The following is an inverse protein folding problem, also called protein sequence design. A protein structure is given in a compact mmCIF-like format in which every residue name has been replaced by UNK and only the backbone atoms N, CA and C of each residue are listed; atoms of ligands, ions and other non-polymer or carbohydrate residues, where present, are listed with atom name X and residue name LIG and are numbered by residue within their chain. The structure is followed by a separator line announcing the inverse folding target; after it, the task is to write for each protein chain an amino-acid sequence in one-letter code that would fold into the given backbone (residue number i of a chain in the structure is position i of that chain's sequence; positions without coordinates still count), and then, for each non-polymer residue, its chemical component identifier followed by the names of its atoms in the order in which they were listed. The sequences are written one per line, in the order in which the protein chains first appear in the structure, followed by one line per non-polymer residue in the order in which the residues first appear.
data_IF_014982496284
#
_entry.id   IF_014982496284
#
_cell.length_a   1.000
_cell.length_b   1.000
_cell.length_c   1.000
_cell.angle_alpha   90.00
_cell.angle_beta   90.00
_cell.angle_gamma   90.00
#
_symmetry.space_group_name_H-M   'P 1'
#
loop_
_entity.id
_entity.type
_entity.pdbx_description
1 polymer ?
#
# COMPACT_ATOMS: atom_id res chain seq x y z
N UNK A 1 12.74 21.58 8.76
CA UNK A 1 12.65 20.70 9.77
C UNK A 1 12.60 19.15 9.95
N UNK A 2 11.41 18.82 9.31
CA UNK A 2 11.13 17.42 9.41
C UNK A 2 11.47 16.81 8.12
N UNK A 3 11.89 17.55 7.41
CA UNK A 3 12.58 16.46 5.94
C UNK A 3 14.11 15.77 6.59
N UNK A 4 14.86 16.42 7.40
CA UNK A 4 15.93 16.12 7.96
C UNK A 4 15.42 14.49 8.79
N UNK A 5 14.50 14.94 9.77
CA UNK A 5 14.18 13.89 10.94
C UNK A 5 13.51 12.43 9.97
N UNK A 6 12.79 12.98 9.13
CA UNK A 6 12.32 11.99 8.30
C UNK A 6 13.01 11.22 7.47
N UNK A 7 14.53 11.22 7.41
CA UNK A 7 15.21 10.34 6.87
C UNK A 7 15.54 10.79 5.21
N UNK A 8 15.27 12.40 5.06
CA UNK A 8 15.04 12.78 3.62
C UNK A 8 16.61 12.58 3.19
N UNK A 9 17.89 12.78 3.69
CA UNK A 9 19.14 12.88 2.82
C UNK A 9 19.45 11.67 2.72
N UNK A 10 19.17 10.35 3.58
CA UNK A 10 18.85 8.84 3.10
C UNK A 10 18.66 9.08 2.12
N UNK A 11 17.07 8.72 2.07
CA UNK A 11 16.41 8.38 0.84
C UNK A 11 16.70 8.91 -0.53
N UNK A 12 17.79 10.52 -0.70
CA UNK A 12 17.79 10.75 -1.73
C UNK A 12 19.28 10.19 -1.81
N UNK A 13 20.08 9.79 -1.47
CA UNK A 13 21.60 9.25 -1.41
C UNK A 13 21.04 8.01 -1.45
N UNK A 14 20.39 7.02 -1.58
CA UNK A 14 19.45 5.31 -1.69
C UNK A 14 19.10 6.25 -3.33
N UNK A 15 18.26 6.99 -3.40
CA UNK A 15 17.72 7.26 -4.94
C UNK A 15 18.86 7.69 -5.72
N UNK A 16 19.88 8.63 -5.15
CA UNK A 16 20.97 8.88 -6.03
C UNK A 16 22.02 7.32 -6.68
N UNK A 17 22.02 6.75 -5.72
CA UNK A 17 22.94 5.61 -5.92
C UNK A 17 22.10 4.41 -6.95
N UNK A 18 20.94 4.34 -6.90
CA UNK A 18 19.59 3.63 -7.81
C UNK A 18 19.53 4.06 -9.08
N UNK A 19 20.15 5.04 -9.34
CA UNK A 19 19.35 5.90 -11.10
C UNK A 19 19.58 5.03 -11.64
N UNK A 20 19.25 3.69 -12.00
CA UNK A 20 19.30 2.22 -12.81
C UNK A 20 18.74 1.60 -13.08
N UNK A 21 17.55 1.69 -11.56
CA UNK A 21 16.66 0.40 -11.36
C UNK A 21 14.96 0.78 -11.72
N UNK A 22 14.11 0.05 -12.19
CA UNK A 22 12.90 0.17 -12.47
C UNK A 22 11.97 0.84 -11.25
N UNK A 23 11.71 2.36 -11.76
CA UNK A 23 10.72 2.68 -10.57
C UNK A 23 11.44 3.78 -9.20
N UNK A 24 11.96 4.99 -9.95
CA UNK A 24 12.59 5.82 -8.87
C UNK A 24 11.18 6.69 -7.94
N UNK A 25 11.77 6.02 -6.90
CA UNK A 25 10.55 6.58 -6.07
C UNK A 25 10.94 8.21 -5.89
N UNK A 26 9.74 8.95 -6.60
CA UNK A 26 10.37 10.87 -6.40
C UNK A 26 10.38 11.30 -4.86
N UNK A 27 10.65 12.45 -4.27
CA UNK A 27 10.38 13.19 -3.42
C UNK A 27 9.39 14.19 -3.65
N UNK A 28 8.13 14.54 -3.32
CA UNK A 28 7.52 16.05 -3.81
C UNK A 28 7.75 16.67 -2.35
N UNK A 29 7.58 18.12 -2.49
CA UNK A 29 7.80 19.18 -2.01
C UNK A 29 6.37 19.77 -1.47
N UNK A 30 6.35 19.88 -0.30
CA UNK A 30 4.60 19.70 0.43
C UNK A 30 4.16 21.15 -0.37
N UNK A 31 4.75 22.51 -0.48
CA UNK A 31 3.97 23.24 -1.82
C UNK A 31 3.03 22.44 -2.52
N UNK A 32 3.88 21.55 -3.56
CA UNK A 32 3.31 20.66 -4.69
C UNK A 32 2.07 20.46 -3.99
N UNK A 33 1.68 19.44 -3.04
CA UNK A 33 0.93 18.75 -2.33
C UNK A 33 -0.10 19.53 -1.92
N UNK A 34 0.11 20.44 -1.23
CA UNK A 34 -0.72 21.88 -0.58
C UNK A 34 -1.65 22.55 -1.84
N UNK A 35 -0.89 22.87 -3.04
CA UNK A 35 -2.07 23.11 -4.15
C UNK A 35 -2.57 22.13 -5.14
N UNK A 36 -2.03 21.34 -4.70
CA UNK A 36 -2.69 20.51 -5.93
C UNK A 36 -3.88 19.31 -4.57
N UNK A 37 -3.76 19.56 -3.26
CA UNK A 37 -4.77 19.02 -2.44
C UNK A 37 -5.96 20.58 -1.95
N UNK A 38 -5.87 21.79 -2.43
CA UNK A 38 -6.36 23.10 -1.72
C UNK A 38 -6.15 23.03 -0.04
N UNK A 39 -4.57 23.04 0.06
CA UNK A 39 -4.45 22.89 1.48
C UNK A 39 -5.15 21.55 2.18
N UNK A 40 -5.13 20.52 1.37
CA UNK A 40 -5.77 18.93 2.12
C UNK A 40 -7.43 19.34 2.80
N UNK A 41 -7.94 20.56 1.65
CA UNK A 41 -9.70 20.28 2.09
C UNK A 41 -10.35 19.11 1.87
N UNK A 42 -10.71 19.01 3.23
CA UNK A 42 -11.82 17.76 3.72
C UNK A 42 -12.35 17.27 2.38
N UNK A 43 -12.99 18.53 1.45
CA UNK A 43 -14.23 18.20 0.44
C UNK A 43 -13.66 17.18 -0.64
N UNK A 44 -12.11 17.19 -0.62
CA UNK A 44 -11.37 16.85 -2.12
C UNK A 44 -10.79 15.15 -1.15
N UNK A 45 -11.65 14.62 -0.34
CA UNK A 45 -11.13 12.97 0.08
C UNK A 45 -11.95 12.47 -1.06
N UNK A 46 -11.19 11.19 -1.17
CA UNK A 46 -12.34 10.32 -2.06
C UNK A 46 -12.36 9.12 -1.18
N UNK A 47 -11.45 8.82 -0.24
CA UNK A 47 -11.36 7.54 0.46
C UNK A 47 -11.14 7.80 2.02
N UNK A 48 -11.66 7.22 2.72
CA UNK A 48 -11.72 7.11 4.14
C UNK A 48 -11.10 5.80 5.03
N UNK A 49 -9.36 5.47 5.00
CA UNK A 49 -9.70 4.27 5.32
C UNK A 49 -9.24 4.54 7.22
N UNK A 50 -9.63 3.69 8.01
CA UNK A 50 -9.27 3.37 9.24
C UNK A 50 -8.45 4.94 9.82
N UNK A 51 -7.03 5.00 9.37
CA UNK A 51 -6.20 6.11 10.03
C UNK A 51 -5.82 6.88 8.78
N UNK A 52 -6.26 7.03 7.53
CA UNK A 52 -6.14 7.70 6.66
C UNK A 52 -7.15 8.26 5.83
N UNK A 53 -6.65 9.25 5.68
CA UNK A 53 -7.64 10.39 4.35
C UNK A 53 -6.88 10.02 2.87
N UNK A 54 -7.17 9.74 1.47
CA UNK A 54 -7.00 9.46 0.42
C UNK A 54 -7.20 10.76 -0.36
N UNK A 55 -6.49 11.71 -1.33
CA UNK A 55 -7.44 12.76 -1.65
C UNK A 55 -6.66 12.08 -3.50
N UNK A 56 -7.51 12.14 -4.43
CA UNK A 56 -7.43 12.12 -5.58
C UNK A 56 -6.58 13.77 -5.59
N UNK A 57 -5.90 13.98 -6.80
CA UNK A 57 -5.52 14.92 -7.49
C UNK A 57 -4.61 14.45 -8.26
N UNK A 58 -4.76 16.14 -9.04
CA UNK A 58 -4.09 16.63 -10.19
C UNK A 58 -2.74 17.57 -10.10
N UNK A 59 -1.59 16.58 -10.71
CA UNK A 59 -0.07 16.98 -10.17
C UNK A 59 0.12 18.27 -11.06
N UNK A 60 1.15 19.25 -11.26
CA UNK A 60 1.41 20.25 -12.53
C UNK A 60 0.88 20.15 -13.69
N UNK A 61 2.16 19.08 -13.67
CA UNK A 61 1.98 18.03 -14.89
C UNK A 61 0.94 17.36 -15.74
N UNK A 62 -0.35 17.04 -15.35
CA UNK A 62 -1.31 16.74 -15.84
C UNK A 62 -1.35 14.84 -15.05
N UNK A 63 -0.75 14.55 -14.59
CA UNK A 63 -0.73 13.69 -13.71
C UNK A 63 -1.04 12.99 -12.54
N UNK A 64 -2.53 12.30 -12.55
CA UNK A 64 -3.19 11.79 -11.67
C UNK A 64 -3.05 10.84 -10.68
N UNK A 65 -3.06 11.50 -9.39
CA UNK A 65 -2.21 11.05 -8.04
C UNK A 65 -3.20 10.34 -6.89
N UNK A 66 -3.02 9.55 -6.45
CA UNK A 66 -3.69 9.46 -5.02
C UNK A 66 -2.82 9.74 -3.62
N UNK A 67 -3.42 10.80 -2.59
CA UNK A 67 -1.97 10.77 -1.71
C UNK A 67 -2.52 10.00 -0.75
N UNK A 68 -1.72 9.49 -0.09
CA UNK A 68 -2.41 8.97 1.43
C UNK A 68 -1.73 9.59 2.35
N UNK A 69 -2.59 10.08 3.44
CA UNK A 69 -2.00 11.48 4.57
C UNK A 69 -2.80 10.60 5.81
N UNK A 70 -1.99 10.77 6.99
CA UNK A 70 -2.52 10.44 8.07
C UNK A 70 -3.66 11.13 9.06
N UNK A 71 -4.07 10.98 9.38
CA UNK A 71 -5.70 11.40 9.91
C UNK A 71 -4.93 11.55 11.18
N UNK A 72 -4.47 10.46 12.38
CA UNK A 72 -3.45 10.60 13.68
C UNK A 72 -2.43 10.82 13.49
N UNK A 73 -1.46 11.34 14.53
CA UNK A 73 -0.36 11.25 14.27
C UNK A 73 0.46 10.78 15.37
N UNK A 74 0.74 9.56 15.52
CA UNK A 74 1.29 8.63 16.43
C UNK A 74 2.70 7.82 15.89
N UNK A 75 3.16 7.30 16.91
CA UNK A 75 4.92 6.64 16.27
C UNK A 75 4.11 5.58 15.35
N UNK A 76 3.11 4.82 15.52
CA UNK A 76 2.80 3.71 14.68
C UNK A 76 2.20 3.99 13.49
N UNK A 77 1.97 5.47 13.37
CA UNK A 77 1.72 5.47 11.52
C UNK A 77 2.98 5.99 11.00
N UNK A 78 3.85 6.90 11.80
CA UNK A 78 5.24 6.91 11.24
C UNK A 78 5.43 5.42 10.62
N UNK A 79 5.90 4.93 11.71
CA UNK A 79 6.13 2.96 11.66
C UNK A 79 6.01 2.37 9.94
N UNK A 80 4.31 2.54 10.31
CA UNK A 80 3.51 2.04 8.80
C UNK A 80 4.26 2.92 7.61
N UNK A 81 3.99 4.25 7.42
CA UNK A 81 4.74 4.81 6.58
C UNK A 81 6.42 4.11 6.01
N UNK A 82 6.85 3.68 6.87
CA UNK A 82 8.54 3.93 6.69
C UNK A 82 8.34 2.21 6.15
N UNK A 83 7.18 1.76 6.88
CA UNK A 83 7.25 0.39 6.44
C UNK A 83 6.70 -0.17 5.04
N UNK A 84 5.90 0.70 4.44
CA UNK A 84 5.03 0.45 3.08
C UNK A 84 6.25 1.20 2.15
N UNK A 85 6.64 2.43 2.66
CA UNK A 85 8.11 2.59 1.54
C UNK A 85 9.09 1.89 1.54
N UNK A 86 9.36 0.90 2.19
CA UNK A 86 10.17 -0.12 2.05
C UNK A 86 10.03 -0.77 1.36
N UNK A 87 8.81 -1.61 1.57
CA UNK A 87 8.37 -2.42 0.93
C UNK A 87 7.83 -2.63 -0.58
N UNK A 88 7.51 -1.59 -0.86
CA UNK A 88 7.05 -1.38 -1.75
C UNK A 88 8.12 -0.91 -3.11
N UNK A 89 9.12 -0.06 -2.40
CA UNK A 89 10.45 -0.03 -3.05
C UNK A 89 10.99 -1.11 -3.65
N UNK A 90 10.78 -2.19 -3.35
CA UNK A 90 11.46 -3.69 -3.59
C UNK A 90 11.08 -4.50 -4.62
N UNK A 91 9.55 -4.09 -4.83
CA UNK A 91 8.47 -5.07 -5.41
C UNK A 91 8.02 -3.90 -7.12
N UNK A 92 7.96 -4.90 -8.21
CA UNK A 92 7.23 -4.24 -9.34
C UNK A 92 6.24 -5.31 -9.68
N UNK A 93 5.13 -5.36 -9.54
CA UNK A 93 3.80 -6.21 -10.25
C UNK A 93 2.72 -5.37 -10.96
N UNK A 94 2.42 -6.13 -12.04
CA UNK A 94 0.95 -4.98 -12.38
C UNK A 94 -0.11 -5.53 -11.34
N UNK A 95 -0.18 -6.02 -10.68
CA UNK A 95 -1.34 -6.07 -9.88
C UNK A 95 -1.21 -5.93 -8.58
N UNK A 96 -0.31 -5.11 -8.19
CA UNK A 96 0.38 -4.02 -6.79
C UNK A 96 0.30 -2.88 -7.19
N UNK A 97 -0.16 -1.95 -5.95
CA UNK A 97 -0.04 -0.73 -6.00
C UNK A 97 0.89 0.08 -6.52
N UNK A 98 1.65 1.45 -7.27
CA UNK A 98 2.67 1.59 -7.53
C UNK A 98 2.93 3.06 -6.62
N UNK A 99 3.78 2.93 -6.06
CA UNK A 99 3.83 3.76 -4.77
C UNK A 99 5.13 4.76 -5.97
N UNK A 100 4.53 5.96 -6.27
CA UNK A 100 5.21 7.27 -7.14
C UNK A 100 6.49 8.07 -6.41
N UNK A 101 5.97 8.01 -5.02
CA UNK A 101 6.87 9.37 -4.35
C UNK A 101 6.42 9.22 -2.96
N UNK A 102 6.56 10.14 -2.05
CA UNK A 102 6.82 10.46 -1.04
C UNK A 102 7.11 11.88 -0.86
N UNK A 103 6.43 12.84 0.33
CA UNK A 103 6.73 13.82 1.04
C UNK A 103 7.11 13.42 2.49
N UNK A 104 8.56 14.38 2.45
CA UNK A 104 9.08 14.16 4.04
C UNK A 104 8.96 15.55 5.12
N UNK A 105 8.48 16.39 4.76
CA UNK A 105 8.12 17.57 5.34
C UNK A 105 7.33 17.85 5.77
N UNK A 106 6.68 17.06 6.15
CA UNK A 106 5.24 17.09 6.87
C UNK A 106 5.74 16.15 8.52
N UNK A 107 5.17 16.66 9.50
CA UNK A 107 5.38 15.58 10.71
C UNK A 107 5.01 14.23 10.64
N UNK A 108 4.03 13.55 10.30
CA UNK A 108 4.26 12.57 9.39
C UNK A 108 4.08 12.66 8.04
N UNK A 109 5.24 12.09 7.34
CA UNK A 109 5.08 11.69 6.01
C UNK A 109 4.07 11.12 4.69
N UNK A 110 3.66 11.88 3.73
CA UNK A 110 2.42 11.47 2.80
C UNK A 110 3.25 10.42 1.68
N UNK A 111 2.17 9.57 1.25
CA UNK A 111 2.45 8.85 0.45
C UNK A 111 2.05 9.35 -0.68
N UNK A 112 2.78 9.08 -2.04
CA UNK A 112 1.81 9.55 -3.30
C UNK A 112 2.10 8.30 -4.00
N UNK A 113 0.85 7.66 -4.64
CA UNK A 113 0.31 6.19 -5.40
C UNK A 113 0.13 6.58 -6.69
N UNK A 114 -0.14 6.21 -7.61
CA UNK A 114 -0.79 5.93 -9.08
C UNK A 114 -2.43 5.69 -8.40
N UNK A 115 -3.13 6.41 -9.52
CA UNK A 115 -4.68 6.81 -9.07
C UNK A 115 -5.26 5.12 -9.90
N UNK A 116 -5.35 4.84 -9.20
CA UNK A 116 -6.38 3.39 -9.84
C UNK A 116 -8.18 3.85 -9.97
N UNK A 117 -8.40 3.67 -11.10
CA UNK A 117 -9.76 4.52 -10.98
C UNK A 117 -10.76 4.49 -10.66
N UNK A 118 -11.03 2.48 -10.70
CA UNK A 118 -12.19 2.15 -9.84
C UNK A 118 -12.25 2.36 -8.71
N UNK A 119 -10.98 2.13 -8.07
CA UNK A 119 -10.87 2.14 -6.34
C UNK A 119 -11.20 1.17 -6.13
N UNK A 120 -11.68 1.52 -4.44
CA UNK A 120 -12.74 0.29 -3.74
C UNK A 120 -14.01 0.43 -3.90
N UNK A 121 -15.02 -0.09 -4.09
CA UNK A 121 -16.36 -0.34 -4.02
C UNK A 121 -17.14 -1.71 -3.69
N UNK A 122 -17.10 -1.56 -2.53
CA UNK A 122 -17.69 -1.86 -1.48
C UNK A 122 -19.32 -2.54 -2.50
N UNK A 123 -19.45 -3.45 -2.52
CA UNK A 123 -21.06 -4.20 -3.13
C UNK A 123 -20.78 -3.99 -4.63
N UNK A 124 -19.99 -3.93 -5.02
CA UNK A 124 -19.57 -3.90 -6.52
C UNK A 124 -19.29 -4.96 -7.43
N UNK A 125 -18.71 -6.05 -6.34
CA UNK A 125 -18.30 -7.44 -6.35
C UNK A 125 -19.51 -8.46 -7.01
N UNK A 126 -20.79 -7.50 -5.85
CA UNK A 126 -21.82 -8.87 -5.53
C UNK A 126 -22.08 -8.69 -6.90
N UNK A 127 -22.37 -7.91 -7.48
CA UNK A 127 -22.75 -7.20 -8.90
C UNK A 127 -21.99 -7.26 -9.96
N UNK A 128 -20.80 -8.25 -10.16
CA UNK A 128 -20.21 -8.63 -11.24
C UNK A 128 -20.53 -9.83 -11.81
N UNK A 129 -20.25 -9.89 -13.12
CA UNK A 129 -19.99 -11.48 -13.72
C UNK A 129 -19.56 -12.41 -12.95
N UNK A 130 -19.93 -13.70 -13.15
CA UNK A 130 -18.88 -14.77 -12.34
C UNK A 130 -16.94 -15.20 -13.23
N UNK A 131 -17.13 -14.31 -14.28
CA UNK A 131 -16.03 -14.57 -14.68
C UNK A 131 -14.72 -13.05 -14.58
N UNK A 132 -15.49 -12.30 -14.19
CA UNK A 132 -14.77 -11.06 -13.83
C UNK A 132 -14.60 -11.22 -12.12
N UNK A 133 -15.25 -11.70 -11.48
CA UNK A 133 -15.03 -12.28 -9.91
C UNK A 133 -13.77 -13.55 -10.27
N UNK A 134 -14.15 -14.13 -11.10
CA UNK A 134 -12.76 -15.54 -11.55
C UNK A 134 -11.87 -14.48 -11.74
N UNK A 135 -11.74 -13.36 -12.42
CA UNK A 135 -10.75 -13.07 -13.07
C UNK A 135 -10.11 -12.01 -11.67
N UNK A 136 -10.80 -11.15 -11.00
CA UNK A 136 -10.23 -10.89 -9.40
C UNK A 136 -9.60 -11.50 -8.75
N UNK A 137 -10.18 -12.89 -8.29
CA UNK A 137 -9.57 -13.63 -7.32
C UNK A 137 -8.02 -14.02 -8.34
N UNK A 138 -7.81 -14.29 -9.32
CA UNK A 138 -6.76 -14.80 -10.40
C UNK A 138 -5.48 -13.89 -10.21
N UNK A 139 -5.94 -12.24 -10.19
CA UNK A 139 -5.15 -11.52 -10.18
C UNK A 139 -4.51 -10.84 -8.51
N UNK A 140 -5.25 -11.54 -7.93
CA UNK A 140 -5.07 -11.09 -6.37
C UNK A 140 -4.42 -12.40 -5.81
N UNK A 141 -4.44 -13.75 -5.97
CA UNK A 141 -3.50 -14.92 -6.03
C UNK A 141 -2.31 -15.00 -6.78
N UNK A 142 -2.15 -13.98 -8.40
CA UNK A 142 -0.91 -13.85 -8.64
C UNK A 142 -0.19 -12.90 -7.96
N UNK A 143 -0.74 -12.02 -7.26
CA UNK A 143 -0.13 -10.94 -6.92
C UNK A 143 0.44 -11.44 -5.44
N UNK A 144 0.22 -12.37 -4.88
CA UNK A 144 0.17 -12.56 -3.63
C UNK A 144 1.58 -14.25 -3.33
N UNK A 145 1.30 -14.85 -4.84
CA UNK A 145 2.10 -15.97 -5.38
C UNK A 145 3.40 -14.62 -5.60
N UNK A 146 3.62 -13.75 -6.01
CA UNK A 146 4.97 -12.69 -6.55
C UNK A 146 5.39 -12.78 -5.17
N UNK A 147 4.33 -11.67 -4.15
CA UNK A 147 5.10 -11.20 -2.61
C UNK A 147 5.81 -12.58 -1.90
N UNK A 148 5.12 -13.53 -2.44
CA UNK A 148 5.33 -14.54 -1.30
C UNK A 148 6.63 -15.37 -1.57
N UNK A 149 7.32 -15.24 -3.10
CA UNK A 149 8.11 -16.74 -3.98
C UNK A 149 8.64 -15.95 -4.67
N UNK A 150 8.62 -14.72 -5.53
CA UNK A 150 9.20 -13.97 -6.54
C UNK A 150 9.77 -13.30 -6.15
N UNK A 151 9.54 -12.26 -5.30
CA UNK A 151 9.76 -11.08 -4.42
C UNK A 151 11.67 -11.32 -4.19
N UNK A 152 12.08 -10.65 -3.93
CA UNK A 152 13.73 -10.47 -3.20
C UNK A 152 13.88 -11.18 -2.11
N UNK A 153 12.89 -10.94 -1.07
CA UNK A 153 12.58 -11.15 -0.03
C UNK A 153 10.66 -11.69 -0.09
N UNK A 154 10.60 -13.01 0.84
CA UNK A 154 9.58 -13.10 1.23
C UNK A 154 8.99 -12.50 1.85
N UNK A 155 7.71 -11.61 1.35
CA UNK A 155 6.50 -10.51 1.96
C UNK A 155 5.36 -10.88 2.50
N UNK A 156 4.80 -11.03 3.62
CA UNK A 156 3.71 -11.44 3.85
C UNK A 156 2.72 -9.76 4.06
N UNK A 157 1.43 -9.98 3.39
CA UNK A 157 0.92 -8.42 3.10
C UNK A 157 0.20 -8.38 4.66
N UNK A 158 -0.67 -9.29 5.36
CA UNK A 158 -1.30 -9.16 6.51
C UNK A 158 -2.68 -8.09 6.62
N UNK A 159 -2.69 -7.70 5.75
CA UNK A 159 -4.21 -7.13 5.38
C UNK A 159 -4.68 -7.22 4.55
N UNK A 160 -5.12 -8.05 3.70
CA UNK A 160 -5.67 -8.89 2.59
C UNK A 160 -7.35 -8.06 3.07
N UNK A 161 -7.91 -7.59 2.23
CA UNK A 161 -9.55 -7.75 2.53
C UNK A 161 -9.67 -6.78 1.23
N UNK A 162 -11.65 -6.57 0.99
CA UNK A 162 -12.15 -5.84 0.07
C UNK A 162 -11.89 -4.38 -0.17
N UNK A 163 -11.50 -3.49 0.90
CA UNK A 163 -11.23 -2.46 0.71
C UNK A 163 -9.79 -2.07 0.28
N UNK A 164 -8.72 -3.05 0.29
CA UNK A 164 -7.52 -3.09 0.06
C UNK A 164 -7.46 -3.73 -1.71
N UNK A 165 -8.71 -3.96 -2.25
CA UNK A 165 -8.24 -4.50 -3.44
C UNK A 165 -8.92 -3.27 -4.46
N UNK A 166 -8.05 -2.97 -4.48
CA UNK A 166 -8.54 -1.87 -6.04
C UNK A 166 -8.60 -1.86 -7.57
N UNK A 167 -9.52 -1.39 -8.07
CA UNK A 167 -10.20 -1.93 -9.62
C UNK A 167 -9.80 -0.94 -10.74
N UNK A 168 -8.82 -1.14 -11.73
CA UNK A 168 -8.37 -0.24 -12.85
C UNK A 168 -9.35 -0.19 -13.68
N UNK A 169 -9.46 0.19 -14.52
CA UNK A 169 -10.55 0.55 -15.85
C UNK A 169 -10.77 -0.44 -16.64
N UNK A 170 -10.01 -1.56 -16.36
CA UNK A 170 -10.56 -2.71 -17.26
C UNK A 170 -10.80 -3.90 -15.88
N UNK A 171 -11.18 -3.72 -14.79
CA UNK A 171 -11.30 -4.86 -13.82
C UNK A 171 -10.59 -5.24 -13.45
N UNK A 172 -8.75 -5.47 -13.33
CA UNK A 172 -7.75 -5.63 -13.11
C UNK A 172 -7.53 -5.68 -11.67
N UNK A 173 -7.47 -6.81 -10.85
CA UNK A 173 -7.07 -6.16 -9.28
C UNK A 173 -5.81 -6.23 -8.59
N UNK A 174 -5.77 -4.95 -8.09
CA UNK A 174 -4.89 -4.09 -7.97
C UNK A 174 -4.39 -3.82 -5.81
N UNK A 175 -3.83 -5.16 -5.51
CA UNK A 175 -3.55 -4.89 -4.27
C UNK A 175 -2.90 -3.59 -3.37
N UNK A 176 -3.25 -3.09 -2.17
CA UNK A 176 -2.65 -1.99 -1.78
C UNK A 176 -2.83 -2.24 0.19
N UNK A 177 -1.85 -1.29 0.48
CA UNK A 177 -2.02 -0.89 2.10
C UNK A 177 -0.90 -1.98 2.25
N UNK A 178 0.17 -1.43 2.24
CA UNK A 178 1.41 -2.12 2.77
C UNK A 178 2.09 -2.03 4.08
N UNK A 179 0.81 -1.04 4.50
CA UNK A 179 1.93 -0.61 6.30
C UNK A 179 1.61 -1.75 6.90
N UNK A 180 1.40 -2.70 7.50
CA UNK A 180 1.27 -3.91 8.19
C UNK A 180 1.96 -5.05 7.31
N UNK A 181 2.39 -5.12 5.99
CA UNK A 181 3.42 -6.12 5.27
C UNK A 181 5.05 -6.34 6.34
N UNK A 182 5.55 -7.16 6.03
CA UNK A 182 6.63 -7.66 6.83
C UNK A 182 7.60 -8.48 5.46
N UNK A 183 8.54 -8.15 5.36
CA UNK A 183 9.70 -8.84 4.92
C UNK A 183 10.27 -10.16 5.69
N UNK A 184 10.28 -11.43 5.55
CA UNK A 184 10.94 -12.46 6.03
C UNK A 184 11.94 -13.16 5.69
N UNK A 185 12.88 -13.51 5.89
CA UNK A 185 14.09 -14.50 4.73
C UNK A 185 13.07 -15.95 4.43
N UNK A 186 13.73 -15.97 3.14
CA UNK A 186 13.14 -17.05 2.79
C UNK A 186 13.05 -18.85 3.24
N UNK A 187 14.59 -19.04 4.33
CA UNK A 187 14.53 -20.03 5.14
C UNK A 187 13.61 -20.29 6.00
N UNK A 188 12.54 -18.64 6.50
CA UNK A 188 11.63 -18.87 7.14
C UNK A 188 10.08 -19.30 6.90
N UNK A 189 9.04 -20.25 7.19
CA UNK A 189 8.07 -20.31 6.99
C UNK A 189 7.16 -19.63 7.59
N UNK A 190 6.79 -19.02 8.49
CA UNK A 190 6.48 -18.04 9.72
C UNK A 190 7.14 -16.53 10.18
N UNK A 191 5.78 -15.80 10.44
CA UNK A 191 6.49 -14.76 11.27
C UNK A 191 5.52 -14.70 12.76
N UNK A 192 6.69 -15.01 13.83
CA UNK A 192 5.79 -14.67 15.11
C UNK A 192 5.88 -13.38 15.15
N UNK A 193 4.95 -12.46 15.87
CA UNK A 193 4.57 -11.02 15.75
C UNK A 193 3.29 -10.71 16.19
N UNK A 194 3.57 -9.52 16.56
CA UNK A 194 2.09 -9.15 17.26
C UNK A 194 0.91 -8.82 16.74
N UNK A 195 -0.24 -9.53 16.77
CA UNK A 195 -1.45 -9.77 16.02
C UNK A 195 -1.94 -8.55 15.42
N UNK A 196 -1.88 -8.39 14.00
CA UNK A 196 -2.43 -7.28 13.37
C UNK A 196 -3.38 -7.68 11.88
N UNK A 197 -4.06 -6.89 11.46
CA UNK A 197 -4.99 -7.21 10.85
C UNK A 197 -6.50 -6.70 10.67
N UNK A 198 -7.37 -7.01 10.19
CA UNK A 198 -8.94 -6.44 10.01
C UNK A 198 -9.31 -7.74 10.84
N UNK A 199 -10.02 -7.11 11.95
CA UNK A 199 -11.39 -8.27 12.43
C UNK A 199 -12.18 -8.99 11.54
N UNK A 200 -12.88 -10.08 11.36
CA UNK A 200 -13.49 -10.74 10.72
C UNK A 200 -12.66 -11.16 9.27
N UNK A 201 -11.64 -10.53 8.81
CA UNK A 201 -10.37 -11.39 7.47
C UNK A 201 -9.67 -12.55 8.30
N UNK A 202 -9.49 -12.01 10.23
CA UNK A 202 -8.16 -13.18 10.55
C UNK A 202 -8.51 -14.13 10.56
N UNK A 203 -7.41 -15.52 10.45
CA UNK A 203 -7.27 -16.42 10.35
C UNK A 203 -7.13 -16.92 12.25
N UNK A 204 -8.36 -17.73 12.45
CA UNK A 204 -8.70 -18.18 13.74
C UNK A 204 -7.00 -19.00 14.78
N UNK A 205 -6.66 -19.61 13.99
CA UNK A 205 -5.02 -19.85 14.02
C UNK A 205 -4.43 -18.77 13.94
N UNK A 206 -4.07 -18.00 13.75
CA UNK A 206 -2.98 -17.02 13.78
C UNK A 206 -3.63 -16.19 14.88
N UNK A 207 -4.60 -16.29 15.07
CA UNK A 207 -5.35 -15.81 16.87
C UNK A 207 -4.80 -16.75 17.77
N UNK A 208 -4.63 -17.58 18.08
CA UNK A 208 -4.37 -18.80 18.65
C UNK A 208 -2.45 -18.90 18.95
N UNK A 209 -2.03 -18.66 17.83
CA UNK A 209 -1.12 -19.01 17.67
C UNK A 209 0.21 -17.42 17.78
N UNK A 210 -0.41 -16.78 17.57
CA UNK A 210 0.29 -15.31 17.40
C UNK A 210 1.72 -15.99 15.86
N UNK A 211 1.26 -17.28 15.24
CA UNK A 211 2.38 -17.51 14.00
C UNK A 211 1.67 -16.82 12.91
N UNK A 212 2.11 -16.12 11.64
CA UNK A 212 1.73 -15.78 11.05
C UNK A 212 2.33 -16.96 9.08
N UNK A 213 1.39 -17.33 8.79
CA UNK A 213 2.00 -17.62 7.82
C UNK A 213 1.43 -17.42 6.53
N UNK A 214 2.05 -18.29 4.54
CA UNK A 214 1.83 -17.98 3.87
C UNK A 214 0.10 -18.16 3.41
N UNK A 215 -0.42 -19.79 4.04
CA UNK A 215 -1.66 -19.79 3.92
C UNK A 215 -2.67 -18.91 5.05
N UNK A 216 -2.51 -18.19 5.94
CA UNK A 216 -2.97 -17.04 6.37
C UNK A 216 -3.43 -16.23 5.47
N UNK A 217 -2.59 -16.06 4.77
CA UNK A 217 -2.52 -14.39 3.76
C UNK A 217 -3.53 -15.09 2.57
N UNK A 218 -3.73 -16.28 2.39
CA UNK A 218 -4.48 -16.96 1.05
C UNK A 218 -5.81 -17.11 1.72
N UNK A 219 -6.11 -17.75 2.90
CA UNK A 219 -7.31 -17.30 4.27
C UNK A 219 -8.36 -16.18 3.66
N UNK A 220 -7.46 -15.35 4.19
CA UNK A 220 -7.55 -13.51 4.13
C UNK A 220 -8.14 -13.32 3.02
N UNK A 221 -7.63 -13.93 1.65
CA UNK A 221 -7.82 -13.42 0.59
C UNK A 221 -9.28 -14.10 -0.10
N UNK A 222 -9.85 -15.48 0.35
CA UNK A 222 -11.17 -16.10 -0.05
C UNK A 222 -12.09 -15.81 0.70
N UNK A 223 -11.97 -14.96 1.71
CA UNK A 223 -13.22 -14.17 2.15
C UNK A 223 -14.00 -12.65 1.81
#
# INVERSE_FOLDING_TARGET
MFFRQNGGLLLQQQIASHKGAVGTTKIFGIQVLDRATDNFDAGRIRGTGGFCSLYKVMLPYGEIVAIKKARIMDESQVAQFINEVVILSQINHRNIVKLLGCCLETKVPLLVFEFVRNGTREGYVSSLSWERRFRIALDIAGALAYLHSAASTSIFHRDVKSTNILLDENYNAIVADFGLSRSIPIDRSHLTTQMHGTFGYLDPEYFQSSQFTEKKTMFTALQ
#
